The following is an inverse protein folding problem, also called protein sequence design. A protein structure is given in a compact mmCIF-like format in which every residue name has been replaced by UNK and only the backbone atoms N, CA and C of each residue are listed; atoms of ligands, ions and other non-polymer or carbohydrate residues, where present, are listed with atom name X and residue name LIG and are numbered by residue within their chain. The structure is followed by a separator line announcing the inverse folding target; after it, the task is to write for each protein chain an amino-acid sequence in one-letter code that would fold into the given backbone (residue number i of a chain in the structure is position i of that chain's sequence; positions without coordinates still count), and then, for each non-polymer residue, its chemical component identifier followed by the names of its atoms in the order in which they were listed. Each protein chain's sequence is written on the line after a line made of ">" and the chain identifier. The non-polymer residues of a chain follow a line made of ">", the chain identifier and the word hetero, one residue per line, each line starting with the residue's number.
data_IF_130778838572
#
_entry.id   IF_130778838572
#
_cell.length_a   1.000
_cell.length_b   1.000
_cell.length_c   1.000
_cell.angle_alpha   90.00
_cell.angle_beta   90.00
_cell.angle_gamma   90.00
#
_symmetry.space_group_name_H-M   'P 1'
#
loop_
_entity.id
_entity.type
_entity.pdbx_description
1 polymer ?
#
# COMPACT_ATOMS: atom_id res chain seq x y z
N UNK A 1 38.38 35.35 -48.36
CA UNK A 1 38.99 34.15 -48.35
C UNK A 1 39.43 34.22 -46.86
N UNK A 2 38.90 33.54 -45.49
CA UNK A 2 38.13 32.40 -45.77
C UNK A 2 36.77 32.46 -44.59
N UNK A 3 35.89 32.33 -44.83
CA UNK A 3 34.39 31.36 -44.45
C UNK A 3 34.93 30.60 -43.43
N UNK A 4 34.84 30.45 -42.54
CA UNK A 4 35.37 29.07 -41.64
C UNK A 4 34.05 29.03 -41.00
N UNK A 5 33.15 28.23 -41.75
CA UNK A 5 31.73 27.42 -41.14
C UNK A 5 31.57 26.07 -40.63
N UNK A 6 31.79 26.30 -39.13
CA UNK A 6 31.96 25.00 -38.47
C UNK A 6 30.58 24.38 -38.23
N UNK A 7 30.28 23.59 -38.93
CA UNK A 7 29.30 22.76 -39.13
C UNK A 7 29.18 22.22 -37.57
N UNK A 8 27.55 22.61 -36.63
CA UNK A 8 27.08 22.09 -35.85
C UNK A 8 26.56 20.58 -35.44
N UNK A 9 27.16 19.61 -35.50
CA UNK A 9 26.63 18.54 -35.01
C UNK A 9 25.63 18.19 -34.51
N UNK A 10 24.43 18.06 -35.02
CA UNK A 10 23.70 17.71 -34.73
C UNK A 10 23.08 16.60 -33.71
N UNK A 11 23.51 16.34 -32.39
CA UNK A 11 23.79 15.16 -31.79
C UNK A 11 22.42 14.30 -31.83
N UNK A 12 21.85 13.29 -32.16
CA UNK A 12 20.65 12.58 -32.75
C UNK A 12 20.55 11.90 -31.52
N UNK A 13 19.18 12.72 -30.49
CA UNK A 13 18.49 12.31 -29.15
C UNK A 13 18.22 11.14 -28.95
N UNK A 14 18.82 10.24 -28.68
CA UNK A 14 18.29 8.68 -28.68
C UNK A 14 17.10 8.51 -27.67
N UNK A 15 16.02 8.53 -27.77
CA UNK A 15 14.42 8.06 -27.44
C UNK A 15 14.95 6.92 -26.31
N UNK A 16 15.37 6.70 -25.16
CA UNK A 16 15.42 5.61 -24.55
C UNK A 16 13.75 5.77 -23.57
N UNK A 17 13.49 4.17 -23.88
CA UNK A 17 12.60 3.97 -22.95
C UNK A 17 11.78 4.21 -21.24
N UNK A 18 11.13 5.49 -21.40
CA UNK A 18 11.22 5.89 -19.61
C UNK A 18 11.15 4.26 -18.87
N UNK A 19 11.83 4.04 -17.39
CA UNK A 19 11.40 3.09 -16.42
C UNK A 19 10.24 2.80 -16.35
N UNK A 20 9.27 2.14 -15.91
CA UNK A 20 8.27 1.57 -15.74
C UNK A 20 8.24 1.90 -13.89
N UNK A 21 6.92 2.79 -13.97
CA UNK A 21 6.26 3.69 -12.92
C UNK A 21 6.71 2.72 -11.32
N UNK A 22 7.38 2.54 -10.23
CA UNK A 22 7.47 2.24 -9.36
C UNK A 22 6.37 1.62 -8.63
N UNK A 23 6.16 0.39 -8.15
CA UNK A 23 5.30 -0.43 -7.46
C UNK A 23 4.56 0.00 -6.50
N UNK A 24 3.34 0.57 -6.29
CA UNK A 24 2.97 1.06 -4.99
C UNK A 24 3.40 0.25 -4.19
N UNK A 25 4.18 1.07 -2.86
CA UNK A 25 4.59 -0.45 -2.22
C UNK A 25 3.43 -1.05 -1.37
N UNK A 26 2.47 -0.46 -0.84
CA UNK A 26 1.10 -1.27 -0.26
C UNK A 26 -0.14 -0.63 -0.95
N UNK A 27 -0.65 -1.62 -1.93
CA UNK A 27 -1.93 -1.41 -2.29
C UNK A 27 -3.11 -1.51 -1.21
N UNK A 28 -3.74 -0.68 -1.21
CA UNK A 28 -5.26 -0.53 -0.77
C UNK A 28 -5.86 -1.88 -1.03
N UNK A 29 -6.65 -2.50 -0.67
CA UNK A 29 -7.13 -4.31 -1.08
C UNK A 29 -8.91 -3.98 -1.28
N UNK A 30 -8.92 -2.62 -1.36
CA UNK A 30 -10.70 -1.83 -1.74
C UNK A 30 -9.84 -1.47 -2.92
N UNK A 31 -9.62 -0.23 -2.52
CA UNK A 31 -9.71 1.28 -4.09
C UNK A 31 -8.22 0.90 -4.51
N UNK A 32 -7.29 -0.07 -4.24
CA UNK A 32 -6.06 0.37 -5.02
C UNK A 32 -5.12 0.76 -5.28
N UNK A 33 -5.29 2.19 -4.78
CA UNK A 33 -4.71 3.18 -4.33
C UNK A 33 -3.45 2.78 -3.10
N UNK A 34 -2.02 3.75 -3.39
CA UNK A 34 -1.31 3.11 -2.55
C UNK A 34 -1.53 3.66 -0.95
N UNK A 35 -1.10 2.82 -0.20
CA UNK A 35 -1.49 3.23 2.09
C UNK A 35 -0.61 3.79 2.22
N UNK A 36 -0.38 4.78 2.64
CA UNK A 36 0.83 5.86 2.88
C UNK A 36 0.75 5.83 4.60
N UNK A 37 2.07 6.11 5.19
CA UNK A 37 2.53 6.54 6.30
C UNK A 37 1.82 7.34 7.36
N UNK A 38 1.33 8.16 6.45
CA UNK A 38 0.17 9.31 6.60
C UNK A 38 -1.09 9.10 6.77
N UNK A 39 -1.80 8.18 6.21
CA UNK A 39 -2.86 7.70 6.37
C UNK A 39 -3.25 6.61 7.39
N UNK A 40 -4.83 6.90 7.85
CA UNK A 40 -5.26 5.97 9.01
C UNK A 40 -4.89 4.60 8.08
N UNK A 41 -4.29 3.97 7.76
CA UNK A 41 -3.99 2.22 6.94
C UNK A 41 -4.26 1.26 8.28
N UNK A 42 -4.60 0.15 8.07
CA UNK A 42 -5.33 -0.74 8.79
C UNK A 42 -4.78 -2.03 8.35
N UNK A 43 -3.88 -3.37 8.51
CA UNK A 43 -3.17 -4.20 8.12
C UNK A 43 -4.24 -5.64 8.92
N UNK A 44 -4.16 -6.37 7.50
CA UNK A 44 -5.04 -7.57 7.40
C UNK A 44 -4.41 -8.78 8.24
N UNK A 45 -3.91 -8.78 9.17
CA UNK A 45 -3.03 -10.00 10.16
C UNK A 45 -3.12 -11.20 10.07
N UNK A 46 -4.83 -11.49 10.09
CA UNK A 46 -5.43 -12.95 10.57
C UNK A 46 -5.70 -13.69 8.97
N UNK A 47 -4.76 -12.98 8.06
CA UNK A 47 -5.29 -13.15 6.78
C UNK A 47 -4.68 -12.88 5.83
N UNK A 48 -4.45 -11.56 4.70
CA UNK A 48 -4.17 -11.46 3.53
C UNK A 48 -2.91 -11.23 3.43
N UNK A 49 -2.43 -10.31 4.59
CA UNK A 49 -1.27 -9.52 4.99
C UNK A 49 -1.52 -8.42 3.93
N UNK A 50 -2.65 -7.74 3.98
CA UNK A 50 -2.90 -6.57 2.67
C UNK A 50 -3.17 -5.35 3.71
N UNK A 51 -2.71 -3.85 3.47
CA UNK A 51 -2.88 -2.71 3.83
C UNK A 51 -5.04 -2.49 3.12
N UNK A 52 -5.60 -1.60 4.18
CA UNK A 52 -6.77 -0.57 3.79
C UNK A 52 -6.70 0.25 4.25
N UNK A 53 -7.27 1.38 3.66
CA UNK A 53 -7.16 2.55 4.33
C UNK A 53 -8.73 2.55 5.29
N UNK A 54 -8.98 2.84 6.69
CA UNK A 54 -9.57 3.04 7.24
C UNK A 54 -10.93 3.15 6.70
N UNK A 55 -10.94 4.36 5.56
CA UNK A 55 -12.18 4.13 5.14
C UNK A 55 -12.90 3.90 4.26
N UNK A 56 -12.23 3.11 3.52
CA UNK A 56 -12.17 1.94 2.84
C UNK A 56 -12.76 0.54 3.29
N UNK A 57 -12.19 0.21 4.29
CA UNK A 57 -12.59 -0.66 5.14
C UNK A 57 -13.50 -0.81 6.41
N UNK A 58 -14.33 0.56 6.11
CA UNK A 58 -15.88 0.92 6.43
C UNK A 58 -15.61 1.44 8.28
N UNK A 59 -14.43 1.42 8.51
CA UNK A 59 -14.44 1.68 9.75
C UNK A 59 -14.45 2.94 10.31
N UNK A 60 -15.12 2.98 11.67
CA UNK A 60 -14.91 3.98 12.35
C UNK A 60 -13.52 4.90 12.81
N UNK A 61 -13.34 5.93 13.19
CA UNK A 61 -12.34 6.59 13.74
C UNK A 61 -12.29 6.12 15.13
N UNK A 62 -12.80 6.13 15.98
CA UNK A 62 -13.06 5.69 17.38
C UNK A 62 -12.80 4.22 16.95
N UNK A 63 -13.10 3.16 16.41
CA UNK A 63 -13.06 1.56 16.11
C UNK A 63 -11.67 2.09 15.71
N UNK A 64 -11.10 2.40 15.19
CA UNK A 64 -9.64 2.64 14.41
C UNK A 64 -8.40 2.60 15.94
N UNK A 65 -9.16 3.76 16.63
CA UNK A 65 -8.08 4.64 17.44
C UNK A 65 -7.85 3.46 18.61
N UNK A 66 -9.00 2.91 18.95
CA UNK A 66 -9.01 1.70 20.10
C UNK A 66 -8.48 0.58 19.06
N UNK A 67 -8.76 -0.01 18.12
CA UNK A 67 -7.85 -1.06 17.55
C UNK A 67 -6.81 -0.90 17.99
N UNK A 68 -5.84 0.59 17.34
CA UNK A 68 -4.38 0.65 16.70
C UNK A 68 -3.63 0.21 18.11
N UNK A 69 -4.80 0.75 19.00
CA UNK A 69 -3.60 0.77 20.59
C UNK A 69 -3.70 -0.19 21.51
N UNK A 70 -4.17 -1.23 20.82
CA UNK A 70 -4.57 -2.76 21.87
C UNK A 70 -3.79 -3.97 21.28
N UNK A 71 -2.49 -3.92 21.71
CA UNK A 71 -1.46 -5.34 21.17
C UNK A 71 -2.18 -6.38 20.92
N UNK A 72 -3.15 -6.38 22.39
CA UNK A 72 -4.00 -8.58 21.66
C UNK A 72 -5.04 -8.06 20.52
N UNK A 73 -5.32 -7.03 19.77
CA UNK A 73 -6.01 -7.23 18.72
C UNK A 73 -5.62 -7.21 17.84
N UNK A 74 -6.34 -7.86 16.73
CA UNK A 74 -5.59 -7.98 15.16
C UNK A 74 -7.13 -7.63 14.56
N UNK A 75 -7.18 -6.87 13.52
CA UNK A 75 -7.99 -6.61 12.38
C UNK A 75 -7.87 -7.94 11.07
N UNK A 76 -9.08 -7.96 10.77
CA UNK A 76 -9.14 -9.06 9.04
C UNK A 76 -10.28 -8.05 9.01
N UNK A 77 -9.79 -8.49 7.11
CA UNK A 77 -10.72 -8.00 6.32
C UNK A 77 -12.13 -8.84 6.28
N UNK A 78 -12.97 -8.61 5.80
CA UNK A 78 -14.24 -9.47 5.15
C UNK A 78 -14.48 -10.25 4.28
N UNK A 79 -13.06 -10.56 3.27
CA UNK A 79 -12.99 -11.57 2.79
C UNK A 79 -12.63 -12.59 3.33
N UNK A 80 -11.44 -12.28 4.10
CA UNK A 80 -10.80 -13.68 5.08
C UNK A 80 -11.50 -13.96 6.24
N UNK A 81 -12.50 -13.04 6.88
CA UNK A 81 -13.62 -14.08 7.78
C UNK A 81 -14.16 -14.38 7.00
N UNK A 82 -14.73 -14.54 5.72
CA UNK A 82 -15.93 -15.14 5.10
C UNK A 82 -15.12 -16.30 4.18
N UNK A 83 -13.70 -16.39 4.16
CA UNK A 83 -13.19 -17.11 3.75
C UNK A 83 -12.29 -18.36 4.56
N UNK A 84 -11.74 -17.94 5.12
CA UNK A 84 -10.57 -18.70 6.05
C UNK A 84 -11.18 -18.97 7.69
N UNK A 85 -12.72 -18.84 8.46
CA UNK A 85 -12.97 -19.42 9.61
C UNK A 85 -12.00 -18.62 10.64
N UNK A 86 -11.97 -17.48 10.70
CA UNK A 86 -11.24 -16.71 11.22
C UNK A 86 -11.73 -16.68 12.70
N UNK A 87 -11.70 -16.69 13.74
CA UNK A 87 -12.26 -16.87 15.07
C UNK A 87 -12.10 -15.99 15.53
N UNK A 88 -13.03 -15.21 16.47
CA UNK A 88 -13.36 -14.30 16.82
C UNK A 88 -12.37 -13.76 18.26
N UNK A 89 -12.11 -14.61 18.72
CA UNK A 89 -10.79 -14.85 19.88
C UNK A 89 -9.54 -15.67 19.76
N UNK A 90 -8.62 -15.10 19.93
CA UNK A 90 -7.83 -16.47 20.41
C UNK A 90 -7.17 -16.26 21.72
N UNK A 91 -6.78 -17.38 22.09
CA UNK A 91 -6.14 -17.23 23.38
C UNK A 91 -4.64 -17.52 23.32
N UNK A 92 -3.93 -16.40 24.24
CA UNK A 92 -2.78 -16.87 23.83
C UNK A 92 -2.24 -17.29 25.35
N UNK A 93 -1.78 -18.55 24.78
CA UNK A 93 -1.34 -19.46 26.72
C UNK A 93 -0.29 -18.64 27.47
N UNK A 94 -0.97 -18.30 28.52
CA UNK A 94 0.09 -17.97 29.91
C UNK A 94 1.49 -19.02 30.09
N UNK A 95 2.66 -18.54 29.17
CA UNK A 95 3.63 -19.05 29.15
C UNK A 95 4.16 -18.41 30.51
#
# INVERSE_FOLDING_TARGET
>A
MSDNSEVEEEEDEELTPSPPPPLKDFPCGICFEEVKDEDEGILCESGCDKWYHRQCAGMSKNAYDLLTREDSAEWACDTCIKKNNIPMTKMVPIT
#
